data_IF_020518693186
#
_entry.id   IF_020518693186
#
_cell.length_a   1.000
_cell.length_b   1.000
_cell.length_c   1.000
_cell.angle_alpha   90.00
_cell.angle_beta   90.00
_cell.angle_gamma   90.00
#
_symmetry.space_group_name_H-M   'P 1'
#
loop_
_entity.id
_entity.type
_entity.pdbx_description
1 polymer ?
#
# COMPACT_ATOMS: atom_id res chain seq x y z
N UNK A 1 19.78 5.68 -5.10
CA UNK A 1 19.84 3.95 -4.08
C UNK A 1 18.48 4.00 -3.42
N UNK A 2 18.06 2.83 -3.27
CA UNK A 2 17.21 2.84 -2.16
C UNK A 2 16.81 3.37 -0.83
N UNK A 3 17.55 3.52 -0.28
CA UNK A 3 17.97 4.36 1.15
C UNK A 3 17.08 5.94 0.80
N UNK A 4 18.06 6.51 -0.42
CA UNK A 4 17.12 7.74 -0.87
C UNK A 4 15.69 7.94 -1.01
N UNK A 5 15.44 6.62 -1.87
CA UNK A 5 13.68 7.14 -1.91
C UNK A 5 13.35 6.59 -0.55
N UNK A 6 13.52 5.68 0.25
CA UNK A 6 12.91 5.58 1.50
C UNK A 6 12.96 7.13 2.68
N UNK A 7 13.99 7.68 3.05
CA UNK A 7 13.89 8.96 2.86
C UNK A 7 13.40 10.25 2.09
N UNK A 8 12.98 9.86 1.12
CA UNK A 8 12.05 11.01 0.52
C UNK A 8 10.63 10.73 0.87
N UNK A 9 10.23 9.34 1.29
CA UNK A 9 8.94 8.58 1.10
C UNK A 9 8.58 9.82 2.45
N UNK A 10 9.55 9.86 3.60
CA UNK A 10 9.31 10.26 5.18
C UNK A 10 9.13 11.64 5.21
N UNK A 11 9.89 12.08 4.57
CA UNK A 11 10.19 13.56 4.31
C UNK A 11 8.68 14.09 3.97
N UNK A 12 8.44 13.15 2.75
CA UNK A 12 7.23 13.55 1.52
C UNK A 12 5.90 13.20 2.90
N UNK A 13 5.56 12.48 3.50
CA UNK A 13 4.71 11.95 4.19
C UNK A 13 4.60 13.52 4.97
N UNK A 14 5.92 13.38 5.86
CA UNK A 14 5.55 15.03 7.13
C UNK A 14 5.37 16.23 6.46
N UNK A 15 6.43 16.71 5.69
CA UNK A 15 6.37 17.75 5.04
C UNK A 15 5.53 18.40 3.59
N UNK A 16 5.59 17.22 2.59
CA UNK A 16 4.89 17.32 1.35
C UNK A 16 4.41 18.45 1.26
N UNK A 17 3.49 18.84 1.88
CA UNK A 17 2.60 19.79 1.35
C UNK A 17 3.40 21.05 0.76
N UNK A 18 4.35 21.26 2.33
CA UNK A 18 5.13 22.43 2.25
C UNK A 18 5.86 22.42 1.06
N UNK A 19 7.07 21.58 1.15
CA UNK A 19 8.03 21.32 -0.08
C UNK A 19 7.09 21.47 -1.02
N UNK A 20 6.18 20.65 -1.55
CA UNK A 20 5.44 21.43 -2.84
C UNK A 20 5.19 22.18 -3.32
N UNK A 21 4.57 23.05 -2.34
CA UNK A 21 4.27 25.02 -2.72
C UNK A 21 6.19 25.66 -2.77
N UNK A 22 7.04 25.19 -1.75
CA UNK A 22 8.42 25.69 -1.68
C UNK A 22 8.99 25.86 -3.53
N UNK A 23 8.84 24.47 -3.75
CA UNK A 23 9.61 23.72 -4.91
C UNK A 23 8.51 24.33 -6.30
N UNK A 24 7.51 24.45 -6.39
CA UNK A 24 6.44 24.96 -7.12
C UNK A 24 6.72 26.47 -7.18
N UNK A 25 7.40 27.07 -6.12
CA UNK A 25 8.13 28.83 -5.96
C UNK A 25 9.42 28.56 -6.72
N UNK A 26 9.81 27.83 -6.79
CA UNK A 26 11.38 27.51 -6.55
C UNK A 26 11.67 27.26 -8.31
N UNK A 27 10.66 26.89 -9.22
CA UNK A 27 10.07 26.67 -10.49
C UNK A 27 11.31 25.20 -10.74
N UNK A 28 11.18 24.50 -9.54
CA UNK A 28 11.76 22.87 -9.65
C UNK A 28 10.73 21.71 -9.40
N UNK A 29 10.90 20.41 -10.08
CA UNK A 29 10.01 19.48 -9.67
C UNK A 29 9.79 18.86 -8.78
N UNK A 30 9.15 18.65 -8.30
CA UNK A 30 8.87 17.87 -6.49
C UNK A 30 7.48 17.25 -6.90
N UNK A 31 7.88 15.52 -7.03
CA UNK A 31 6.98 14.08 -7.01
C UNK A 31 7.18 13.12 -6.60
N UNK A 32 6.48 12.32 -6.40
CA UNK A 32 6.52 11.14 -5.94
C UNK A 32 7.46 10.06 -6.85
N UNK A 33 8.28 9.51 -6.62
CA UNK A 33 9.48 8.35 -7.59
C UNK A 33 8.16 7.65 -8.00
N UNK A 34 8.30 8.21 -9.75
CA UNK A 34 7.72 7.29 -10.47
C UNK A 34 8.19 5.42 -10.54
N UNK A 35 7.05 4.64 -10.88
CA UNK A 35 7.51 3.32 -10.74
C UNK A 35 7.39 2.87 -9.40
N UNK A 36 7.45 3.91 -8.04
CA UNK A 36 7.56 3.47 -6.88
C UNK A 36 6.09 2.90 -6.13
N UNK A 37 5.30 2.28 -5.04
CA UNK A 37 4.37 1.48 -4.92
C UNK A 37 3.27 3.04 -4.77
N UNK A 38 3.87 4.29 -3.83
CA UNK A 38 2.68 5.34 -3.78
C UNK A 38 2.57 5.80 -5.08
N UNK A 39 3.33 6.15 -5.83
CA UNK A 39 3.11 6.56 -7.05
C UNK A 39 2.25 5.76 -8.19
N UNK A 40 2.24 4.71 -8.23
CA UNK A 40 2.02 4.17 -9.11
C UNK A 40 0.38 3.51 -8.44
N UNK A 41 0.08 3.65 -7.21
CA UNK A 41 -1.04 3.65 -6.82
C UNK A 41 -1.89 4.54 -6.65
N UNK A 42 -1.30 6.15 -6.34
CA UNK A 42 -1.96 7.48 -6.55
C UNK A 42 -2.02 7.78 -8.05
N UNK A 43 -1.64 7.38 -9.42
CA UNK A 43 -2.01 7.41 -10.75
C UNK A 43 -3.07 6.62 -11.02
N UNK A 44 -3.75 5.20 -10.52
CA UNK A 44 -4.63 4.21 -10.79
C UNK A 44 -5.88 5.14 -10.04
N UNK A 45 -5.68 5.84 -8.30
CA UNK A 45 -6.65 6.19 -8.11
C UNK A 45 -6.99 7.50 -9.05
N UNK A 46 -6.13 8.39 -9.30
CA UNK A 46 -6.49 9.59 -10.35
C UNK A 46 -6.98 9.27 -11.73
N UNK A 47 -6.64 8.27 -12.34
CA UNK A 47 -7.37 7.43 -13.72
C UNK A 47 -8.87 7.07 -13.22
N UNK A 48 -9.05 6.45 -11.80
CA UNK A 48 -10.06 6.09 -11.40
C UNK A 48 -11.42 6.98 -11.37
N UNK A 49 -10.98 8.71 -10.39
CA UNK A 49 -11.75 9.81 -10.29
C UNK A 49 -12.00 10.29 -11.64
N UNK A 50 -11.04 10.35 -12.48
CA UNK A 50 -11.49 11.11 -14.01
C UNK A 50 -12.04 10.20 -14.66
N UNK A 51 -11.69 8.88 -14.44
CA UNK A 51 -12.82 8.28 -15.58
C UNK A 51 -14.43 8.34 -14.60
N UNK A 52 -14.71 9.10 -13.76
CA UNK A 52 -15.82 8.64 -13.15
C UNK A 52 -16.39 8.17 -11.69
N UNK A 53 -15.42 7.48 -11.81
CA UNK A 53 -15.44 6.04 -10.63
C UNK A 53 -14.94 6.52 -9.39
N UNK A 54 -15.87 6.23 -7.76
CA UNK A 54 -15.51 6.29 -6.91
C UNK A 54 -14.60 5.04 -6.18
N UNK A 55 -13.63 5.96 -5.16
CA UNK A 55 -12.32 5.15 -4.80
C UNK A 55 -12.71 4.32 -3.49
N UNK A 56 -12.89 3.15 -3.60
CA UNK A 56 -13.34 2.71 -1.98
C UNK A 56 -12.17 2.22 -1.15
N UNK A 57 -11.25 1.81 -1.79
CA UNK A 57 -9.93 1.45 -0.83
C UNK A 57 -8.81 1.83 -1.81
N UNK A 58 -7.75 1.96 -1.63
CA UNK A 58 -6.22 2.15 -2.28
C UNK A 58 -5.22 1.61 -1.31
N UNK A 59 -4.40 0.54 -1.91
CA UNK A 59 -3.20 0.71 -1.26
C UNK A 59 -2.22 -0.24 -2.42
N UNK A 60 -1.69 -1.61 -1.76
CA UNK A 60 -0.60 -2.31 -1.74
C UNK A 60 -0.55 -3.84 -1.01
N UNK A 61 -0.41 -4.64 -1.96
CA UNK A 61 0.36 -6.39 -1.35
C UNK A 61 1.45 -6.03 -0.14
N UNK A 62 1.86 -7.00 0.30
CA UNK A 62 2.69 -7.08 1.12
C UNK A 62 3.14 -9.01 1.49
N UNK A 63 3.85 -9.25 1.55
CA UNK A 63 4.00 -10.27 2.61
C UNK A 63 3.91 -10.06 4.19
N UNK A 64 2.76 -10.41 4.79
CA UNK A 64 2.94 -9.92 5.93
C UNK A 64 2.48 -11.36 6.96
N UNK A 65 2.78 -11.13 8.22
CA UNK A 65 2.42 -12.14 9.08
C UNK A 65 2.23 -11.34 10.61
N UNK A 66 1.17 -11.65 11.41
CA UNK A 66 1.11 -10.81 12.82
C UNK A 66 2.49 -10.53 13.46
N UNK A 67 3.17 -11.33 13.44
CA UNK A 67 4.56 -11.69 14.42
C UNK A 67 5.79 -11.12 13.92
N UNK A 68 5.80 -10.17 12.21
CA UNK A 68 6.56 -9.65 11.73
C UNK A 68 6.77 -8.16 12.49
N UNK A 69 5.30 -8.21 13.13
CA UNK A 69 5.62 -6.56 13.99
C UNK A 69 6.75 -6.94 15.28
N UNK A 70 6.97 -8.23 15.57
CA UNK A 70 8.33 -8.34 17.02
C UNK A 70 9.83 -8.42 15.77
N UNK A 71 9.53 -8.43 14.69
CA UNK A 71 11.23 -8.15 14.19
C UNK A 71 11.76 -7.05 14.38
N UNK A 72 13.24 -7.24 14.91
CA UNK A 72 14.34 -5.96 14.80
C UNK A 72 15.02 -6.26 13.92
N UNK A 73 16.10 -5.47 13.72
CA UNK A 73 17.41 -5.48 13.07
C UNK A 73 18.49 -6.50 12.52
N UNK A 74 18.07 -7.14 14.46
CA UNK A 74 18.89 -8.10 14.64
C UNK A 74 18.42 -9.43 14.39
N UNK A 75 16.81 -9.52 14.47
CA UNK A 75 16.31 -10.65 13.99
C UNK A 75 15.85 -10.90 12.81
N UNK A 76 15.88 -9.63 11.71
CA UNK A 76 15.41 -9.81 10.35
C UNK A 76 15.70 -10.96 9.84
N UNK A 77 17.18 -11.21 9.78
CA UNK A 77 17.73 -12.48 8.78
C UNK A 77 16.83 -14.12 9.12
N UNK A 78 16.53 -14.07 10.61
CA UNK A 78 15.50 -15.61 10.28
C UNK A 78 14.51 -15.35 9.85
N UNK A 79 13.78 -14.35 9.32
CA UNK A 79 12.04 -14.40 9.09
C UNK A 79 12.23 -14.56 7.37
N UNK A 80 13.47 -14.29 6.62
CA UNK A 80 14.14 -14.24 5.53
C UNK A 80 14.56 -15.40 5.25
N UNK A 81 14.51 -15.98 6.06
CA UNK A 81 15.42 -17.62 6.18
C UNK A 81 17.35 -17.30 5.49
N UNK A 82 17.52 -16.33 5.68
CA UNK A 82 19.00 -15.90 5.40
C UNK A 82 20.16 -16.06 6.65
N UNK A 83 20.72 -16.08 6.45
CA UNK A 83 22.48 -16.10 7.52
C UNK A 83 22.73 -14.67 7.42
N UNK A 84 23.28 -14.47 8.86
CA UNK A 84 23.68 -12.57 8.94
C UNK A 84 24.73 -12.93 7.97
N UNK A 85 25.88 -14.07 7.65
CA UNK A 85 27.11 -14.03 6.70
C UNK A 85 26.32 -13.63 5.40
N UNK A 86 25.23 -14.04 4.63
CA UNK A 86 25.29 -13.85 3.59
C UNK A 86 24.74 -12.94 3.42
N UNK A 87 23.71 -12.65 4.53
CA UNK A 87 22.72 -11.13 4.04
C UNK A 87 24.26 -9.95 4.33
N UNK A 88 24.89 -10.28 4.79
CA UNK A 88 26.19 -9.08 5.45
C UNK A 88 27.24 -8.97 3.79
N UNK A 89 27.66 -10.19 2.77
CA UNK A 89 28.47 -10.34 1.77
C UNK A 89 27.80 -9.73 0.69
N UNK A 90 25.81 -9.75 0.73
CA UNK A 90 25.24 -9.55 -0.06
C UNK A 90 25.02 -7.84 -0.31
N UNK A 91 25.83 -7.72 1.01
CA UNK A 91 25.54 -6.01 1.47
C UNK A 91 24.01 -5.32 1.64
N UNK A 92 23.13 -6.23 2.25
CA UNK A 92 21.94 -6.04 2.82
C UNK A 92 21.91 -5.19 3.77
N UNK A 93 21.44 -4.35 4.40
CA UNK A 93 20.73 -2.84 4.99
C UNK A 93 19.62 -4.05 5.89
N UNK A 94 19.93 -4.77 6.99
CA UNK A 94 19.24 -4.94 7.96
C UNK A 94 18.09 -4.22 9.08
N UNK A 95 18.44 -2.92 8.49
CA UNK A 95 17.48 -1.83 9.09
C UNK A 95 16.15 -1.60 8.34
N UNK A 96 16.78 -1.59 6.63
CA UNK A 96 16.18 -1.56 5.84
C UNK A 96 15.37 -2.82 5.82
N UNK A 97 15.58 -3.61 5.40
CA UNK A 97 15.45 -5.18 5.21
C UNK A 97 13.72 -4.89 6.82
N UNK A 98 13.96 -4.97 7.62
CA UNK A 98 13.50 -4.99 8.85
C UNK A 98 12.00 -4.00 8.89
N UNK A 99 12.24 -3.03 8.34
CA UNK A 99 11.43 -2.05 8.01
C UNK A 99 10.68 -2.12 6.90
N UNK A 100 10.39 -3.61 6.14
CA UNK A 100 9.98 -4.33 5.02
C UNK A 100 8.89 -4.97 5.65
N UNK A 101 9.26 -5.75 7.08
CA UNK A 101 8.74 -6.47 7.65
C UNK A 101 7.74 -6.08 8.90
N UNK A 102 8.11 -5.04 9.67
CA UNK A 102 7.61 -4.89 10.69
C UNK A 102 6.49 -4.06 10.73
N UNK A 103 6.13 -3.35 9.42
CA UNK A 103 5.40 -2.52 8.97
C UNK A 103 5.42 -0.66 8.56
N UNK A 104 6.64 -0.50 9.09
CA UNK A 104 7.18 0.59 9.30
C UNK A 104 7.12 1.27 7.75
N UNK A 105 7.74 0.43 6.65
CA UNK A 105 7.65 0.55 5.10
C UNK A 105 5.83 1.32 5.35
N UNK A 106 5.41 0.25 5.25
CA UNK A 106 3.77 0.14 4.47
C UNK A 106 3.25 0.98 5.03
N UNK A 107 3.06 1.40 6.51
CA UNK A 107 2.37 2.78 7.20
C UNK A 107 2.94 3.63 6.48
N UNK A 108 4.39 3.82 6.46
CA UNK A 108 5.22 5.10 5.70
C UNK A 108 4.33 5.82 3.69
N UNK A 109 4.09 4.35 3.40
CA UNK A 109 3.72 4.84 1.50
C UNK A 109 2.29 4.79 2.37
N UNK A 110 1.67 4.19 3.02
CA UNK A 110 0.40 3.99 3.07
C UNK A 110 0.00 5.55 3.74
N UNK A 111 0.58 6.68 4.00
CA UNK A 111 0.61 8.03 4.77
C UNK A 111 0.77 9.17 3.43
N UNK A 112 1.83 8.31 2.26
CA UNK A 112 1.83 8.95 1.64
C UNK A 112 0.84 9.16 0.24
N UNK A 113 -0.05 7.70 -0.05
CA UNK A 113 -0.94 7.42 -0.89
C UNK A 113 -1.97 8.30 -0.52
N UNK A 114 -2.41 8.27 1.50
CA UNK A 114 -3.56 8.93 1.93
C UNK A 114 -3.30 10.59 2.01
N UNK A 115 -2.27 11.19 1.66
CA UNK A 115 -2.32 12.55 1.64
C UNK A 115 -2.38 13.28 0.70
N UNK A 116 -1.68 12.35 -0.77
CA UNK A 116 -1.76 12.52 -2.29
C UNK A 116 -3.42 12.62 -2.98
N UNK A 117 -3.90 11.04 -2.30
CA UNK A 117 -5.05 10.99 -2.90
C UNK A 117 -5.98 11.62 -1.83
N UNK A 118 -6.03 12.17 -0.93
CA UNK A 118 -7.53 12.42 0.26
C UNK A 118 -7.90 11.68 0.75
N UNK A 119 -7.28 10.17 0.82
CA UNK A 119 -8.08 9.34 1.41
C UNK A 119 -7.62 8.80 2.76
N UNK A 120 -8.63 8.21 3.71
CA UNK A 120 -8.66 7.96 5.00
C UNK A 120 -7.73 6.82 5.61
N UNK A 121 -7.19 7.02 6.76
CA UNK A 121 -6.39 6.32 7.37
C UNK A 121 -7.02 5.74 8.49
N UNK A 122 -7.08 3.90 8.43
CA UNK A 122 -7.86 3.83 9.67
C UNK A 122 -7.47 3.66 11.01
N UNK A 123 -8.41 4.21 11.81
CA UNK A 123 -8.14 4.88 12.81
C UNK A 123 -7.02 3.83 14.18
N UNK A 124 -7.18 3.05 13.99
CA UNK A 124 -6.32 1.67 14.93
C UNK A 124 -5.07 0.90 14.03
N UNK A 125 -4.41 1.89 12.90
CA UNK A 125 -3.84 1.53 12.32
C UNK A 125 -4.24 0.02 11.06
N UNK A 126 -3.23 0.08 9.83
CA UNK A 126 -3.38 -1.21 9.11
C UNK A 126 -3.92 -2.68 9.45
N UNK A 127 -5.04 -3.17 8.92
CA UNK A 127 -4.64 -4.44 9.41
C UNK A 127 -4.30 -5.77 8.48
N UNK A 128 -3.45 -5.63 7.24
CA UNK A 128 -3.11 -6.61 6.55
C UNK A 128 -3.90 -7.45 6.59
N UNK A 129 -5.54 -7.65 5.58
CA UNK A 129 -6.13 -8.47 5.56
C UNK A 129 -5.47 -10.03 4.59
N UNK A 130 -5.70 -11.04 4.90
CA UNK A 130 -5.41 -11.41 3.93
C UNK A 130 -5.94 -11.86 2.77
N UNK A 131 -5.95 -11.77 1.51
CA UNK A 131 -6.77 -11.56 0.32
C UNK A 131 -6.14 -11.17 -1.04
N UNK A 132 -6.11 -11.93 -1.46
CA UNK A 132 -6.58 -12.06 -2.95
C UNK A 132 -6.87 -11.29 -4.19
N UNK A 133 -6.46 -11.18 -5.28
CA UNK A 133 -6.94 -10.20 -6.10
C UNK A 133 -8.26 -10.38 -6.32
N UNK A 134 -8.96 -11.81 -6.23
CA UNK A 134 -10.21 -11.63 -6.73
C UNK A 134 -11.49 -11.53 -6.02
N UNK A 135 -10.67 -11.27 -4.35
CA UNK A 135 -11.38 -10.55 -3.17
C UNK A 135 -10.92 -9.63 -3.21
N UNK A 136 -10.52 -8.33 -3.24
CA UNK A 136 -10.20 -7.03 -3.25
C UNK A 136 -11.49 -6.63 -3.02
N UNK A 137 -12.55 -6.54 -3.66
CA UNK A 137 -13.63 -5.96 -4.04
C UNK A 137 -14.50 -5.85 -2.70
N UNK A 138 -15.11 -7.48 -2.46
CA UNK A 138 -15.89 -8.19 -0.97
C UNK A 138 -14.62 -7.83 0.30
N UNK A 139 -13.49 -7.53 0.71
CA UNK A 139 -12.62 -8.25 1.48
C UNK A 139 -12.44 -6.34 2.11
N UNK A 140 -12.39 -5.40 1.17
CA UNK A 140 -12.17 -3.99 1.26
C UNK A 140 -13.48 -3.01 1.07
N UNK A 141 -14.23 -3.64 1.30
CA UNK A 141 -15.73 -2.70 1.81
C UNK A 141 -15.91 -2.23 3.02
N UNK A 142 -16.73 -1.23 3.42
CA UNK A 142 -16.99 -0.36 4.47
C UNK A 142 -18.18 -1.55 5.41
N UNK A 143 -17.05 -1.53 6.62
CA UNK A 143 -17.71 -2.65 7.54
C UNK A 143 -19.48 -2.85 7.89
N UNK A 144 -20.52 -1.70 7.18
CA UNK A 144 -21.52 -1.64 7.38
C UNK A 144 -22.39 -1.99 6.46
N UNK A 145 -21.37 -2.51 5.50
CA UNK A 145 -22.14 -3.55 4.24
C UNK A 145 -21.36 -5.21 4.40
N UNK A 146 -20.83 -5.08 5.16
CA UNK A 146 -19.67 -6.44 5.48
C UNK A 146 -18.56 -6.76 4.98
N UNK A 147 -17.58 -5.63 4.61
CA UNK A 147 -16.56 -5.73 4.42
C UNK A 147 -15.63 -5.09 5.91
N UNK A 148 -14.05 -4.91 5.82
CA UNK A 148 -13.75 -4.44 7.06
C UNK A 148 -13.12 -2.98 7.05
N UNK A 149 -13.26 -2.22 6.14
CA UNK A 149 -12.69 -0.95 5.99
C UNK A 149 -13.76 -0.09 6.69
N UNK A 150 -13.05 0.83 7.82
CA UNK A 150 -13.34 1.41 8.60
C UNK A 150 -14.15 2.79 7.69
N UNK A 151 -13.65 3.10 7.27
CA UNK A 151 -14.51 4.22 5.97
C UNK A 151 -14.24 4.23 4.78
N UNK A 152 -15.20 4.35 3.91
CA UNK A 152 -15.28 5.07 2.23
C UNK A 152 -14.30 5.73 1.79
N UNK A 153 -13.96 5.07 1.11
CA UNK A 153 -11.93 6.18 0.61
C UNK A 153 -10.93 5.71 1.71
N UNK A 154 -10.52 4.78 2.09
CA UNK A 154 -9.48 4.19 3.03
C UNK A 154 -8.37 3.74 2.12
N UNK A 155 -7.02 3.94 2.81
CA UNK A 155 -6.05 3.29 2.65
C UNK A 155 -5.92 1.72 3.41
N UNK A 156 -5.21 0.85 2.95
CA UNK A 156 -4.57 -0.76 3.17
C UNK A 156 -4.08 -0.97 2.59
N UNK A 157 -3.50 -2.03 3.53
CA UNK A 157 -2.10 -2.74 3.06
C UNK A 157 -3.17 -4.88 2.94
N UNK A 158 -2.69 -5.01 1.93
CA UNK A 158 -3.66 -7.04 2.14
C UNK A 158 -2.04 -7.73 2.14
N UNK A 159 -2.22 -8.70 2.52
CA UNK A 159 -1.49 -9.72 3.06
C UNK A 159 -1.21 -11.01 1.71
N UNK A 160 -0.45 -10.99 1.36
CA UNK A 160 0.05 -12.19 0.49
C UNK A 160 -0.10 -13.95 0.90
N UNK A 161 0.36 -13.44 2.55
CA UNK A 161 -0.21 -14.71 3.18
C UNK A 161 -1.18 -14.77 4.10
N UNK A 162 -1.75 -16.16 4.25
CA UNK A 162 -2.87 -15.99 5.38
C UNK A 162 -2.20 -16.41 6.52
N UNK A 163 -3.02 -16.62 7.60
CA UNK A 163 -1.98 -16.04 9.45
C UNK A 163 -1.72 -17.48 9.74
N UNK A 164 -1.44 -18.67 8.78
CA UNK A 164 -0.83 -19.51 9.43
C UNK A 164 0.07 -19.90 8.24
N UNK A 165 0.89 -18.60 7.20
CA UNK A 165 1.97 -18.78 6.96
C UNK A 165 2.26 -19.11 5.40
N UNK A 166 0.78 -19.64 4.93
CA UNK A 166 0.67 -20.41 3.52
C UNK A 166 -0.15 -19.02 2.55
N UNK A 167 0.72 -19.10 1.18
CA UNK A 167 0.53 -18.36 -0.01
C UNK A 167 -0.79 -18.33 -0.21
N UNK A 168 -1.44 -17.11 -0.61
CA UNK A 168 -2.89 -16.57 -0.97
C UNK A 168 -2.61 -16.79 -2.71
N UNK A 169 -3.85 -17.48 -2.63
CA UNK A 169 -4.02 -17.38 -4.44
C UNK A 169 -4.75 -16.24 -5.18
N UNK A 170 -3.63 -15.98 -6.31
CA UNK A 170 -3.58 -14.77 -7.03
C UNK A 170 -3.01 -13.59 -6.04
N UNK A 171 -2.13 -13.64 -4.91
CA UNK A 171 -1.86 -12.45 -4.07
C UNK A 171 -1.38 -11.54 -4.85
N UNK A 172 -1.14 -10.39 -4.50
CA UNK A 172 -0.63 -8.76 -4.43
C UNK A 172 0.25 -8.57 -4.10
N UNK A 173 1.21 -9.17 -3.46
CA UNK A 173 2.92 -9.63 -2.67
C UNK A 173 3.48 -8.37 -3.42
N UNK A 174 3.74 -7.81 -4.79
CA UNK A 174 4.42 -6.75 -5.11
C UNK A 174 3.75 -5.52 -6.19
N UNK A 175 2.02 -6.23 -5.93
CA UNK A 175 1.21 -5.06 -6.72
C UNK A 175 0.58 -3.92 -5.93
N UNK A 176 -0.24 -3.18 -6.65
CA UNK A 176 -0.81 -2.27 -6.11
C UNK A 176 -2.24 -2.15 -6.60
N UNK A 177 -3.13 -1.83 -6.06
CA UNK A 177 -4.38 -1.34 -6.39
C UNK A 177 -5.54 -0.67 -6.27
N UNK A 178 -6.29 -0.39 -6.64
CA UNK A 178 -7.69 0.77 -6.05
C UNK A 178 -9.14 -0.02 -6.34
N UNK A 179 -9.71 -0.35 -5.51
CA UNK A 179 -11.18 -0.63 -5.54
C UNK A 179 -12.16 0.28 -5.53
N UNK A 180 -12.74 0.03 -6.97
CA UNK A 180 -13.85 1.23 -7.18
C UNK A 180 -15.17 0.56 -7.38
N UNK A 181 -16.19 1.70 -7.08
CA UNK A 181 -17.24 1.82 -6.87
C UNK A 181 -18.09 2.17 -7.94
N UNK A 182 -18.68 1.76 -8.90
CA UNK A 182 -19.45 2.26 -10.55
C UNK A 182 -20.17 3.56 -9.51
N UNK A 183 -20.55 4.73 -10.38
CA UNK A 183 -21.43 5.79 -9.69
C UNK A 183 -22.65 5.45 -10.17
N UNK A 184 -23.39 4.78 -10.94
CA UNK A 184 -24.96 4.12 -11.18
C UNK A 184 -24.44 2.48 -11.77
N UNK A 185 -26.14 2.54 -11.88
CA UNK A 185 -26.66 0.75 -11.83
C UNK A 185 -26.42 0.22 -13.17
N UNK A 186 -25.87 1.00 -14.57
CA UNK A 186 -25.87 1.08 -15.30
C UNK A 186 -24.28 0.49 -15.80
N UNK A 187 -23.05 1.56 -15.30
CA UNK A 187 -21.98 1.47 -15.01
C UNK A 187 -21.28 0.00 -14.42
N UNK A 188 -22.70 -0.38 -13.41
CA UNK A 188 -22.20 -1.84 -12.44
C UNK A 188 -22.12 -2.90 -13.43
N UNK A 189 -23.62 -2.64 -14.34
CA UNK A 189 -23.51 -3.44 -15.67
C UNK A 189 -22.44 -3.78 -16.20
N UNK A 190 -22.15 -2.56 -17.06
CA UNK A 190 -21.20 -2.85 -17.71
C UNK A 190 -19.75 -3.41 -17.25
N UNK A 191 -19.23 -3.31 -15.89
CA UNK A 191 -18.13 -3.68 -15.13
C UNK A 191 -18.63 -5.38 -14.98
N UNK A 192 -19.97 -5.98 -14.87
CA UNK A 192 -19.79 -7.51 -14.48
C UNK A 192 -19.74 -7.76 -16.10
N UNK A 193 -20.33 -7.12 -16.77
CA UNK A 193 -20.19 -8.05 -18.21
C UNK A 193 -18.88 -7.96 -18.67
N UNK A 194 -18.54 -7.07 -18.51
CA UNK A 194 -16.51 -6.96 -18.85
C UNK A 194 -15.29 -8.01 -18.18
N UNK A 195 -16.57 -8.60 -17.06
CA UNK A 195 -15.83 -9.58 -16.09
C UNK A 195 -15.23 -8.73 -14.57
N UNK A 196 -15.26 -8.05 -14.71
CA UNK A 196 -15.34 -6.79 -13.02
C UNK A 196 -16.35 -7.06 -12.67
N UNK A 197 -15.52 -7.55 -11.15
CA UNK A 197 -16.79 -8.12 -9.77
C UNK A 197 -16.35 -6.71 -8.66
#
# INVERSE_FOLDING_TARGET
SLVGSEMCIRDSVLAGASLAKEAKSAGVVYTMAYGDQPALTAEIVDWARSSGFYVTAAGKGTKYLPEYHKSTPETVWNYYGLSEKDANEAGMNPKMFNSFLDGTKSSLEMAAIANACKLKVPSNGLLFPPCGMDDLAEVLKPKNIGGILEYNGQVEVVSSLDRDGKDIFKDLRWGVYAVLKAPNDYAASCFKQYGMN
#
